data_IF_143140410206
#
_entry.id   IF_143140410206
#
_cell.length_a   1.000
_cell.length_b   1.000
_cell.length_c   1.000
_cell.angle_alpha   90.00
_cell.angle_beta   90.00
_cell.angle_gamma   90.00
#
_symmetry.space_group_name_H-M   'P 1'
#
loop_
_entity.id
_entity.type
_entity.pdbx_description
1 polymer ?
#
# COMPACT_ATOMS: atom_id res chain seq x y z
N UNK A 1 -9.67 -13.22 24.29
CA UNK A 1 -10.52 -13.44 23.26
C UNK A 1 -11.29 -11.87 22.52
N UNK A 2 -10.60 -11.58 23.30
CA UNK A 2 -11.22 -9.60 22.61
C UNK A 2 -10.11 -9.05 21.75
N UNK A 3 -8.69 -9.60 22.12
CA UNK A 3 -7.84 -8.86 21.36
C UNK A 3 -7.40 -9.78 20.15
N UNK A 4 -7.62 -10.75 19.85
CA UNK A 4 -7.83 -11.70 18.81
C UNK A 4 -9.11 -10.72 17.97
N UNK A 5 -10.24 -10.55 18.36
CA UNK A 5 -11.23 -10.05 17.39
C UNK A 5 -10.62 -9.00 16.88
N UNK A 6 -10.10 -8.14 17.99
CA UNK A 6 -9.36 -6.75 17.47
C UNK A 6 -8.64 -6.78 16.36
N UNK A 7 -7.54 -7.76 16.57
CA UNK A 7 -6.62 -7.79 15.42
C UNK A 7 -7.17 -8.44 13.97
N UNK A 8 -7.83 -9.14 13.67
CA UNK A 8 -8.77 -9.63 13.20
C UNK A 8 -9.53 -9.29 11.68
N UNK A 9 -10.38 -7.83 12.90
CA UNK A 9 -11.23 -6.95 12.21
C UNK A 9 -9.75 -5.33 11.89
N UNK A 10 -8.84 -5.36 12.27
CA UNK A 10 -8.13 -4.69 11.98
C UNK A 10 -7.26 -5.21 10.59
N UNK A 11 -6.91 -6.51 10.40
CA UNK A 11 -6.27 -6.63 9.01
C UNK A 11 -7.10 -6.74 7.75
N UNK A 12 -8.39 -7.21 8.28
CA UNK A 12 -9.72 -7.30 7.40
C UNK A 12 -9.78 -6.03 6.63
N UNK A 13 -10.24 -4.77 7.68
CA UNK A 13 -10.05 -3.64 7.32
C UNK A 13 -8.83 -2.75 6.42
N UNK A 14 -7.66 -3.03 6.47
CA UNK A 14 -6.09 -2.94 5.94
C UNK A 14 -6.66 -3.68 4.59
N UNK A 15 -6.60 -5.39 4.36
CA UNK A 15 -7.29 -6.13 3.15
C UNK A 15 -7.81 -5.19 2.38
N UNK A 16 -9.04 -4.88 2.46
CA UNK A 16 -9.94 -4.05 2.56
C UNK A 16 -9.66 -2.77 1.43
N UNK A 17 -9.06 -1.81 2.33
CA UNK A 17 -8.16 -0.77 1.86
C UNK A 17 -6.96 -1.08 0.40
N UNK A 18 -6.67 -2.10 0.74
CA UNK A 18 -5.84 -2.67 -0.31
C UNK A 18 -6.29 -3.13 -1.61
N UNK A 19 -7.17 -3.77 -1.55
CA UNK A 19 -8.03 -4.18 -2.27
C UNK A 19 -8.76 -2.88 -3.20
N UNK A 20 -8.98 -1.70 -2.70
CA UNK A 20 -9.26 -0.74 -3.28
C UNK A 20 -8.03 -0.26 -3.71
N UNK A 21 -7.09 -0.11 -3.76
CA UNK A 21 -5.54 0.25 -4.37
C UNK A 21 -5.41 -0.74 -5.91
N UNK A 22 -5.72 -1.87 -5.37
CA UNK A 22 -5.54 -2.78 -6.96
C UNK A 22 -6.77 -2.37 -7.75
N UNK A 23 -8.03 -2.36 -7.17
CA UNK A 23 -8.82 -2.15 -8.45
C UNK A 23 -8.51 -0.76 -8.86
N UNK A 24 -7.75 0.54 -8.38
CA UNK A 24 -7.37 1.46 -8.92
C UNK A 24 -6.23 1.47 -9.99
N UNK A 25 -5.47 0.14 -9.66
CA UNK A 25 -4.58 -0.09 -10.81
C UNK A 25 -5.28 -0.85 -11.79
N UNK A 26 -5.79 -1.78 -11.52
CA UNK A 26 -6.34 -2.61 -12.70
C UNK A 26 -6.87 -1.33 -13.50
N UNK A 27 -8.00 -0.26 -13.27
CA UNK A 27 -8.71 0.72 -13.94
C UNK A 27 -7.70 1.81 -14.47
N UNK A 28 -6.20 1.76 -14.22
CA UNK A 28 -5.56 2.90 -14.92
C UNK A 28 -4.36 1.41 -15.90
N UNK A 29 -4.51 0.24 -15.48
CA UNK A 29 -3.81 -0.63 -16.71
C UNK A 29 -5.16 -0.85 -18.08
N UNK A 30 -6.53 -0.96 -17.64
CA UNK A 30 -7.18 -0.85 -18.58
C UNK A 30 -6.95 0.39 -19.65
N UNK A 31 -7.54 1.76 -18.78
CA UNK A 31 -7.09 2.96 -19.37
C UNK A 31 -5.72 3.20 -20.24
N UNK A 32 -4.52 2.86 -19.69
CA UNK A 32 -4.02 2.94 -20.62
C UNK A 32 -2.78 2.19 -20.73
N UNK A 33 -3.69 0.99 -20.99
CA UNK A 33 -2.87 -0.33 -21.94
C UNK A 33 -1.44 -0.87 -21.11
N UNK A 34 -0.96 -0.58 -20.38
CA UNK A 34 0.28 -1.06 -19.69
C UNK A 34 0.14 -2.23 -19.42
N UNK A 35 1.21 -2.93 -19.61
CA UNK A 35 1.82 -4.34 -18.60
C UNK A 35 1.44 -4.33 -17.85
N UNK A 36 0.91 -4.97 -16.54
CA UNK A 36 0.97 -5.14 -15.32
C UNK A 36 2.83 -5.14 -14.82
N UNK A 37 2.96 -4.82 -13.37
CA UNK A 37 4.25 -4.76 -13.11
C UNK A 37 4.39 -6.18 -12.47
N UNK A 38 5.54 -6.68 -12.87
CA UNK A 38 5.98 -7.70 -12.38
C UNK A 38 6.72 -7.83 -10.94
N UNK A 39 7.02 -6.54 -10.63
CA UNK A 39 7.86 -6.47 -9.38
C UNK A 39 7.66 -6.52 -8.14
N UNK A 40 6.37 -7.62 -7.58
CA UNK A 40 6.23 -8.26 -6.67
C UNK A 40 6.48 -9.34 -6.38
N UNK A 41 6.47 -9.97 -7.86
CA UNK A 41 6.99 -11.21 -7.59
C UNK A 41 8.33 -11.81 -7.95
N UNK A 42 9.08 -10.74 -8.76
CA UNK A 42 10.53 -10.62 -8.32
C UNK A 42 11.62 -10.19 -6.99
N UNK A 43 10.37 -9.14 -6.14
CA UNK A 43 10.77 -8.49 -5.07
C UNK A 43 11.08 -10.30 -3.83
N UNK A 44 9.90 -11.00 -4.30
CA UNK A 44 9.90 -12.28 -3.41
C UNK A 44 10.73 -13.28 -4.24
N UNK A 45 11.28 -13.53 -4.91
CA UNK A 45 11.85 -14.43 -5.85
C UNK A 45 13.22 -13.63 -5.02
N UNK A 46 13.80 -12.63 -5.08
CA UNK A 46 15.07 -12.41 -4.58
C UNK A 46 15.22 -12.84 -2.73
N UNK A 47 13.98 -12.58 -2.43
CA UNK A 47 13.51 -12.52 -0.75
C UNK A 47 13.85 -14.10 -0.55
N UNK A 48 13.17 -14.63 -1.21
CA UNK A 48 12.94 -16.44 -0.63
C UNK A 48 13.72 -17.33 -1.62
N UNK A 49 14.89 -16.61 -2.16
CA UNK A 49 15.68 -17.53 -3.13
C UNK A 49 15.31 -18.11 -3.76
N UNK A 50 14.02 -17.98 -4.20
CA UNK A 50 13.20 -18.84 -5.44
C UNK A 50 12.70 -18.40 -6.06
N UNK A 51 12.66 -19.19 -7.87
CA UNK A 51 11.81 -19.29 -8.24
C UNK A 51 10.66 -19.15 -8.49
N UNK A 52 9.73 -17.80 -8.37
CA UNK A 52 8.26 -18.29 -8.19
C UNK A 52 7.63 -18.30 -9.62
N UNK A 53 6.94 -19.24 -10.04
CA UNK A 53 5.96 -19.26 -10.83
C UNK A 53 5.04 -17.94 -11.42
N UNK A 54 4.86 -17.48 -12.61
CA UNK A 54 3.88 -16.15 -12.75
C UNK A 54 2.80 -16.46 -12.16
N UNK A 55 1.30 -15.86 -12.19
CA UNK A 55 0.21 -16.48 -12.29
C UNK A 55 -1.11 -15.40 -11.65
N UNK A 56 -1.41 -15.06 -12.56
CA UNK A 56 -2.53 -13.83 -11.88
C UNK A 56 -3.04 -14.40 -10.18
N UNK A 57 -3.34 -14.91 -10.20
CA UNK A 57 -4.02 -15.23 -8.79
C UNK A 57 -3.15 -14.78 -7.27
N UNK A 58 -1.66 -15.40 -7.57
CA UNK A 58 -0.45 -15.00 -7.06
C UNK A 58 -0.25 -13.78 -6.92
N UNK A 59 -0.01 -13.03 -8.14
CA UNK A 59 0.44 -11.71 -8.48
C UNK A 59 -0.41 -10.78 -7.96
N UNK A 60 -2.04 -10.83 -7.77
CA UNK A 60 -2.92 -10.67 -7.03
C UNK A 60 -2.97 -10.46 -5.43
N UNK A 61 -2.32 -11.75 -5.32
CA UNK A 61 -2.43 -12.43 -3.72
C UNK A 61 -1.24 -11.23 -2.83
N UNK A 62 0.14 -11.39 -3.92
CA UNK A 62 1.45 -10.76 -3.27
C UNK A 62 0.76 -9.32 -3.26
N UNK A 63 0.48 -8.91 -4.47
CA UNK A 63 -0.22 -7.07 -4.16
C UNK A 63 -1.33 -6.95 -2.87
N UNK A 64 -1.96 -7.75 -2.75
CA UNK A 64 -3.35 -7.20 -1.32
C UNK A 64 -2.30 -7.80 -0.33
N UNK A 65 -1.38 -8.32 -0.20
CA UNK A 65 -0.66 -9.07 1.27
C UNK A 65 0.69 -7.51 1.21
N UNK A 66 1.09 -7.25 0.24
CA UNK A 66 1.74 -5.82 0.61
C UNK A 66 1.46 -4.65 0.83
N UNK A 67 0.08 -4.35 -0.21
CA UNK A 67 -0.62 -3.37 0.41
C UNK A 67 -1.62 -3.22 1.76
N UNK A 68 -2.22 -4.51 2.24
CA UNK A 68 -2.39 -4.91 3.47
C UNK A 68 -1.32 -4.42 4.55
N UNK A 69 0.04 -5.10 4.51
CA UNK A 69 0.96 -4.41 5.50
C UNK A 69 1.57 -3.27 5.46
N UNK A 70 1.18 -2.42 3.91
CA UNK A 70 1.47 -1.20 4.21
C UNK A 70 0.65 -0.65 4.72
N UNK A 71 -1.23 -0.64 4.83
CA UNK A 71 -2.25 0.18 5.21
C UNK A 71 -1.54 -0.49 6.44
N UNK A 72 -1.25 -1.53 7.42
CA UNK A 72 -1.16 -1.82 8.66
C UNK A 72 -0.32 -0.58 9.46
N UNK A 73 0.95 -0.77 8.78
CA UNK A 73 1.98 0.09 8.91
C UNK A 73 1.73 1.87 8.96
N UNK A 74 0.89 2.37 7.97
CA UNK A 74 0.40 3.59 7.88
C UNK A 74 -0.67 3.67 9.17
N UNK A 75 -1.75 2.80 8.90
CA UNK A 75 -2.79 3.46 10.27
C UNK A 75 -2.28 3.23 11.77
N UNK A 76 -1.15 2.37 12.02
CA UNK A 76 -0.27 2.45 13.45
C UNK A 76 0.64 3.46 13.53
N UNK A 77 1.62 3.98 12.23
CA UNK A 77 1.85 4.96 12.58
C UNK A 77 0.80 6.41 12.60
N UNK A 78 -0.26 6.88 11.99
CA UNK A 78 -1.31 7.64 11.84
C UNK A 78 -1.61 7.76 13.43
N UNK A 79 -2.08 6.09 14.02
CA UNK A 79 -2.28 6.11 15.24
C UNK A 79 -1.54 6.67 16.52
N UNK A 80 -0.15 6.41 16.39
CA UNK A 80 0.79 6.98 17.20
C UNK A 80 1.64 8.32 16.82
N UNK A 81 1.09 9.21 15.99
CA UNK A 81 1.31 10.02 15.64
C UNK A 81 0.32 10.67 14.96
N UNK A 82 -0.82 11.40 15.44
CA UNK A 82 -2.48 12.18 14.83
C UNK A 82 -1.36 13.54 14.12
N UNK A 83 -1.87 13.46 12.66
CA UNK A 83 -1.30 14.48 11.86
C UNK A 83 -2.88 15.20 10.93
N UNK A 84 -3.38 16.54 10.42
CA UNK A 84 -4.06 16.62 10.00
C UNK A 84 -4.16 15.18 8.31
N UNK A 85 -5.45 15.29 7.84
CA UNK A 85 -5.80 14.21 7.00
C UNK A 85 -4.89 14.61 5.35
N UNK A 86 -4.92 15.65 5.01
CA UNK A 86 -4.49 15.64 3.91
C UNK A 86 -2.53 15.46 4.07
N UNK A 87 -2.21 16.48 5.46
CA UNK A 87 -0.63 15.85 5.72
C UNK A 87 -0.13 14.45 5.76
N UNK A 88 -1.43 14.22 6.30
CA UNK A 88 -1.29 12.54 6.99
C UNK A 88 -0.91 11.59 5.56
N UNK A 89 -2.19 11.48 4.51
CA UNK A 89 -2.51 11.46 2.84
C UNK A 89 -1.17 11.47 2.00
N UNK A 90 -0.28 12.43 2.06
CA UNK A 90 0.91 13.23 1.44
C UNK A 90 2.00 12.39 1.48
N UNK A 91 2.18 12.79 3.31
CA UNK A 91 3.31 11.83 4.07
C UNK A 91 3.34 10.65 3.85
N UNK A 92 1.95 9.10 3.45
CA UNK A 92 2.28 8.59 3.24
C UNK A 92 2.64 7.91 2.22
N UNK A 93 2.03 8.78 1.29
CA UNK A 93 2.19 8.14 -0.32
C UNK A 93 3.61 8.35 -0.75
N UNK A 94 4.35 9.35 0.04
CA UNK A 94 5.31 9.77 -0.71
C UNK A 94 6.37 8.42 0.69
N UNK A 95 6.34 8.60 1.92
CA UNK A 95 6.89 7.55 2.40
C UNK A 95 6.59 6.23 1.74
N UNK A 96 5.61 5.55 1.71
CA UNK A 96 5.48 4.20 0.46
C UNK A 96 6.46 4.18 -0.59
N UNK A 97 6.32 5.78 -1.44
CA UNK A 97 6.49 5.59 -2.53
C UNK A 97 8.32 5.41 -2.40
N UNK A 98 9.01 5.90 -1.13
CA UNK A 98 10.54 5.53 -0.78
C UNK A 98 10.72 4.54 -0.48
N UNK A 99 10.02 4.00 0.40
CA UNK A 99 9.98 2.74 1.10
C UNK A 99 10.09 1.60 -0.14
N UNK A 100 9.08 1.49 -1.03
CA UNK A 100 8.92 0.31 -1.80
C UNK A 100 10.35 0.42 -3.30
N UNK A 101 10.30 1.54 -3.47
CA UNK A 101 11.62 1.93 -4.31
C UNK A 101 13.08 1.59 -4.01
N UNK A 102 12.79 2.21 -2.63
CA UNK A 102 14.46 1.48 -1.45
C UNK A 102 14.23 0.06 -1.37
N UNK A 103 13.56 -0.65 -1.43
CA UNK A 103 13.56 -2.30 -1.32
C UNK A 103 13.40 -2.77 -2.56
N UNK A 104 13.35 -2.08 -3.79
CA UNK A 104 13.16 -2.80 -5.27
C UNK A 104 14.67 -2.18 -5.79
N UNK A 105 15.48 -1.29 -5.17
CA UNK A 105 16.92 -0.63 -5.01
C UNK A 105 18.06 -2.08 -4.67
N UNK A 106 17.52 -2.21 -3.23
CA UNK A 106 17.95 -2.84 -2.25
C UNK A 106 18.17 -4.17 -3.01
N UNK A 107 17.27 -5.00 -3.79
CA UNK A 107 16.71 -6.26 -4.66
C UNK A 107 17.56 -6.18 -5.78
N UNK A 108 17.70 -4.94 -6.15
CA UNK A 108 18.90 -4.66 -7.53
C UNK A 108 17.62 -4.80 -9.15
N UNK A 109 16.30 -4.70 -8.91
CA UNK A 109 15.28 -4.40 -9.63
C UNK A 109 14.83 -3.25 -10.02
N UNK A 110 15.65 -2.24 -9.81
CA UNK A 110 15.14 -0.72 -10.23
C UNK A 110 15.45 0.22 -9.01
N UNK A 111 15.53 1.48 -9.77
CA UNK A 111 15.98 2.77 -9.74
C UNK A 111 15.12 3.57 -8.53
N UNK A 112 16.01 4.38 -7.72
CA UNK A 112 14.63 5.35 -6.98
C UNK A 112 14.03 6.35 -7.50
N UNK A 113 13.15 6.70 -6.94
CA UNK A 113 11.33 7.34 -7.48
C UNK A 113 11.90 8.75 -8.66
N UNK A 114 13.56 9.29 -7.85
CA UNK A 114 13.99 10.67 -9.19
C UNK A 114 14.61 9.48 -10.42
N UNK A 115 14.73 8.35 -10.82
CA UNK A 115 15.14 7.97 -11.91
C UNK A 115 13.78 7.40 -12.54
N UNK A 116 12.65 7.61 -12.12
CA UNK A 116 11.50 6.88 -13.15
C UNK A 116 10.97 8.33 -14.20
N UNK A 117 10.12 7.54 -14.79
CA UNK A 117 9.70 8.74 -16.16
C UNK A 117 8.55 9.45 -14.89
N UNK A 118 7.99 10.54 -15.63
CA UNK A 118 6.79 11.52 -14.50
C UNK A 118 5.48 10.62 -14.58
N UNK A 119 5.24 9.66 -16.33
CA UNK A 119 4.55 8.78 -15.89
C UNK A 119 4.13 7.81 -14.71
N UNK A 120 5.41 7.44 -14.78
CA UNK A 120 5.60 6.15 -13.60
C UNK A 120 5.04 6.84 -12.18
N UNK A 121 6.22 7.54 -11.58
CA UNK A 121 5.58 8.74 -10.74
C UNK A 121 4.77 9.42 -10.46
N UNK A 122 3.93 9.39 -10.74
CA UNK A 122 2.63 10.28 -11.11
C UNK A 122 1.38 8.90 -11.02
N UNK A 123 1.67 7.56 -11.45
CA UNK A 123 1.11 6.57 -11.78
C UNK A 123 0.98 5.79 -9.87
N UNK A 124 2.19 5.64 -9.32
CA UNK A 124 3.00 5.28 -8.57
C UNK A 124 2.17 5.88 -6.84
N UNK A 125 2.34 7.32 -7.14
CA UNK A 125 1.68 8.37 -6.38
C UNK A 125 0.72 7.99 -6.10
N UNK A 126 -0.23 8.12 -7.17
CA UNK A 126 -1.68 7.97 -7.20
C UNK A 126 -2.26 6.75 -6.40
N UNK A 127 -1.99 5.77 -6.68
CA UNK A 127 -2.10 4.10 -6.40
C UNK A 127 -1.84 4.46 -5.15
N UNK A 128 -0.68 4.94 -4.62
CA UNK A 128 -0.13 4.92 -2.85
C UNK A 128 -1.32 6.38 -1.93
N UNK A 129 -2.00 7.53 -2.95
CA UNK A 129 -3.00 7.94 -2.32
C UNK A 129 -4.22 7.61 -2.03
N UNK A 130 -4.56 6.97 -3.14
CA UNK A 130 -5.93 5.84 -2.89
C UNK A 130 -5.61 4.73 -1.57
N UNK A 131 -4.70 4.26 -1.48
CA UNK A 131 -4.50 3.27 -0.43
C UNK A 131 -3.97 4.29 0.94
N UNK A 132 -3.55 5.07 0.91
CA UNK A 132 -3.61 6.25 1.99
C UNK A 132 -4.80 6.84 2.60
N UNK A 133 -5.71 7.06 1.38
CA UNK A 133 -7.56 7.54 1.70
C UNK A 133 -8.24 6.59 1.83
N UNK A 134 -8.11 5.63 1.40
CA UNK A 134 -8.97 4.42 1.81
C UNK A 134 -8.59 3.65 3.58
N UNK A 135 -7.36 3.06 3.56
CA UNK A 135 -6.81 3.26 4.94
C UNK A 135 -7.34 3.94 6.17
N UNK A 136 -7.42 6.15 5.85
CA UNK A 136 -7.82 6.85 6.67
C UNK A 136 -9.24 6.48 7.01
N UNK A 137 -10.14 6.39 6.17
CA UNK A 137 -11.64 6.53 5.70
C UNK A 137 -11.89 4.81 6.51
N UNK A 138 -11.45 3.93 6.56
CA UNK A 138 -11.77 2.54 6.69
C UNK A 138 -11.36 1.98 8.05
N UNK A 139 -9.91 2.00 8.34
CA UNK A 139 -9.09 1.48 9.20
C UNK A 139 -9.15 2.89 10.44
N UNK A 140 -8.98 4.12 10.32
CA UNK A 140 -8.85 5.03 11.25
C UNK A 140 -10.14 5.79 11.89
N UNK A 141 -11.29 5.81 10.72
CA UNK A 141 -12.11 6.31 11.19
C UNK A 141 -13.13 6.29 12.61
N UNK A 142 -12.56 5.03 12.70
CA UNK A 142 -13.49 4.48 14.55
C UNK A 142 -12.12 5.77 15.80
N UNK A 143 -11.09 5.40 14.98
CA UNK A 143 -10.21 5.92 15.90
C UNK A 143 -10.39 7.41 16.31
N UNK A 144 -10.37 8.12 15.17
CA UNK A 144 -10.44 9.67 15.19
C UNK A 144 -12.09 9.88 16.00
N UNK A 145 -12.48 9.18 15.76
CA UNK A 145 -14.28 9.80 16.14
C UNK A 145 -13.67 9.80 17.82
N UNK A 146 -13.13 8.57 17.94
CA UNK A 146 -13.34 8.81 19.85
C UNK A 146 -12.45 9.99 20.30
N UNK A 147 -11.50 10.28 19.69
CA UNK A 147 -10.37 11.29 20.15
C UNK A 147 -11.22 12.86 19.86
N UNK A 148 -12.01 12.98 18.87
CA UNK A 148 -12.45 14.23 18.84
C UNK A 148 -14.19 14.25 19.69
N UNK A 149 -14.56 13.02 19.87
CA UNK A 149 -15.38 13.43 20.98
C UNK A 149 -14.98 13.21 22.54
N UNK A 150 -13.67 13.27 23.01
CA UNK A 150 -13.11 13.21 23.81
C UNK A 150 -12.41 14.68 24.18
N UNK A 151 -12.59 15.51 22.85
CA UNK A 151 -12.20 17.00 22.97
C UNK A 151 -13.66 18.02 23.18
#
# INVERSE_FOLDING_TARGET
MCVLKGIGRFTLQATVASAIMSVSQYVEIGLTHRAPSDLPIRLVEVIAKREAKPGFQRETALELGQGTLAAIALATANVLRPIPMAEAIALNALMMSLGNAAAVRAAGLGGMPWTWSRRELVIDLTHKTVLSMATRAIVERKHYAKVTAAR
#
